data_IF_576354599552
#
_entry.id   IF_576354599552
#
_cell.length_a   1.000
_cell.length_b   1.000
_cell.length_c   1.000
_cell.angle_alpha   90.00
_cell.angle_beta   90.00
_cell.angle_gamma   90.00
#
_symmetry.space_group_name_H-M   'P 1'
#
loop_
_entity.id
_entity.type
_entity.pdbx_description
1 polymer ?
#
# COMPACT_ATOMS: atom_id res chain seq x y z
N UNK A 1 -7.05 -2.42 5.05
CA UNK A 1 -8.57 -3.24 4.93
C UNK A 1 -8.40 -4.18 4.12
N UNK A 2 -8.42 -5.59 4.71
CA UNK A 2 -8.81 -6.64 4.19
C UNK A 2 -10.45 -6.63 3.78
N UNK A 3 -10.28 -6.02 2.69
CA UNK A 3 -11.57 -5.66 1.44
C UNK A 3 -12.53 -7.09 1.17
N UNK A 4 -11.50 -7.90 0.96
CA UNK A 4 -11.70 -9.25 0.72
C UNK A 4 -12.84 -9.71 1.75
N UNK A 5 -14.12 -10.17 1.14
CA UNK A 5 -15.01 -10.69 1.59
C UNK A 5 -15.04 -12.50 2.13
N UNK A 6 -13.89 -12.93 1.16
CA UNK A 6 -13.27 -14.05 1.21
C UNK A 6 -12.48 -14.46 2.56
N UNK A 7 -12.72 -15.75 2.88
CA UNK A 7 -12.23 -16.06 4.27
C UNK A 7 -12.33 -17.80 3.90
N UNK A 8 -11.16 -18.02 4.92
CA UNK A 8 -10.67 -19.46 4.82
C UNK A 8 -11.80 -20.20 5.71
N UNK A 9 -11.75 -21.83 5.23
CA UNK A 9 -12.58 -22.60 6.43
C UNK A 9 -12.45 -22.34 8.01
N UNK A 10 -11.51 -21.81 8.15
CA UNK A 10 -11.02 -21.41 9.90
C UNK A 10 -11.41 -20.05 10.15
N UNK A 11 -11.87 -19.40 8.98
CA UNK A 11 -12.35 -17.99 9.24
C UNK A 11 -11.39 -16.89 9.36
N UNK A 12 -10.52 -17.35 8.45
CA UNK A 12 -8.97 -16.33 8.69
C UNK A 12 -8.94 -15.72 6.64
N UNK A 13 -9.61 -14.13 7.04
CA UNK A 13 -9.20 -13.53 5.52
C UNK A 13 -7.86 -13.97 4.91
N UNK A 14 -8.11 -14.40 3.31
CA UNK A 14 -7.80 -15.06 2.91
C UNK A 14 -6.31 -13.96 2.09
N UNK A 15 -6.66 -12.66 1.77
CA UNK A 15 -5.06 -11.93 1.66
C UNK A 15 -3.99 -12.06 3.32
N UNK A 16 -4.94 -12.49 4.45
CA UNK A 16 -3.74 -12.85 5.82
C UNK A 16 -3.05 -14.58 5.10
N UNK A 17 -4.21 -14.88 4.92
CA UNK A 17 -3.17 -16.34 4.57
C UNK A 17 -2.53 -16.07 3.44
N UNK A 18 -2.38 -15.54 2.50
CA UNK A 18 -1.44 -14.90 1.24
C UNK A 18 -0.39 -14.38 1.87
N UNK A 19 -0.63 -13.37 2.67
CA UNK A 19 0.69 -12.57 3.54
C UNK A 19 1.46 -13.41 4.16
N UNK A 20 0.48 -14.60 5.05
CA UNK A 20 1.65 -15.63 5.90
C UNK A 20 2.37 -16.68 5.10
N UNK A 21 1.91 -17.08 3.74
CA UNK A 21 2.87 -17.87 3.02
C UNK A 21 3.74 -16.98 2.41
N UNK A 22 3.64 -16.40 2.30
CA UNK A 22 4.78 -15.75 1.12
C UNK A 22 5.87 -15.33 1.89
N UNK A 23 5.39 -14.96 3.23
CA UNK A 23 6.55 -14.81 4.86
C UNK A 23 7.07 -16.13 5.07
N UNK A 24 6.46 -17.23 5.28
CA UNK A 24 6.73 -18.37 5.26
C UNK A 24 7.83 -19.01 4.36
N UNK A 25 7.51 -18.30 3.56
CA UNK A 25 8.35 -18.64 2.10
C UNK A 25 9.74 -17.72 2.29
N UNK A 26 9.75 -16.76 2.51
CA UNK A 26 10.50 -15.66 2.50
C UNK A 26 12.03 -16.30 3.62
N UNK A 27 11.18 -16.83 5.03
CA UNK A 27 11.90 -17.59 6.10
C UNK A 27 12.55 -18.73 5.82
N UNK A 28 11.86 -19.72 4.71
CA UNK A 28 12.00 -21.11 3.93
C UNK A 28 13.43 -20.00 3.53
N UNK A 29 13.41 -19.48 2.51
CA UNK A 29 14.51 -19.37 1.10
C UNK A 29 15.74 -18.85 2.32
N UNK A 30 15.52 -17.34 3.45
CA UNK A 30 16.43 -17.44 3.80
C UNK A 30 17.61 -18.68 4.32
N UNK A 31 16.55 -19.31 5.20
CA UNK A 31 17.16 -20.38 5.48
C UNK A 31 17.82 -21.13 5.00
N UNK A 32 17.67 -21.83 3.68
CA UNK A 32 18.06 -22.61 2.81
C UNK A 32 19.19 -22.16 1.97
N UNK A 33 19.20 -20.61 1.99
CA UNK A 33 20.72 -19.87 1.49
C UNK A 33 21.63 -19.77 2.78
N UNK A 34 21.38 -19.75 3.75
CA UNK A 34 22.48 -19.67 5.14
C UNK A 34 22.14 -18.16 5.34
N UNK A 35 20.96 -17.58 5.21
CA UNK A 35 20.56 -15.74 5.69
C UNK A 35 21.13 -16.33 6.98
N UNK A 36 20.73 -14.94 8.17
CA UNK A 36 21.02 -15.52 9.36
C UNK A 36 20.51 -14.33 10.01
N UNK A 37 19.76 -13.08 9.41
CA UNK A 37 18.90 -12.28 9.73
C UNK A 37 17.83 -11.96 9.00
N UNK A 38 17.15 -11.53 8.84
CA UNK A 38 15.74 -11.15 8.75
C UNK A 38 15.58 -9.89 9.04
N UNK A 39 15.02 -8.40 8.58
CA UNK A 39 14.56 -7.48 8.99
C UNK A 39 13.18 -6.95 8.47
N UNK A 40 12.06 -6.56 9.17
CA UNK A 40 10.65 -6.49 8.65
C UNK A 40 10.62 -5.07 8.75
N UNK A 41 11.05 -4.25 7.56
CA UNK A 41 10.80 -2.89 7.67
C UNK A 41 9.74 -2.19 7.67
N UNK A 42 8.82 -2.43 8.74
CA UNK A 42 7.91 -2.14 9.37
C UNK A 42 5.94 -2.25 8.86
N UNK A 43 5.06 -1.83 9.37
CA UNK A 43 4.02 -1.74 8.91
C UNK A 43 3.74 -3.36 9.10
N UNK A 44 3.84 -3.76 10.20
CA UNK A 44 3.36 -5.20 10.31
C UNK A 44 1.68 -5.50 10.39
N UNK A 45 1.14 -4.49 11.43
CA UNK A 45 -0.32 -3.91 11.51
C UNK A 45 -1.04 -3.25 10.36
N UNK A 46 -2.28 -3.46 9.65
CA UNK A 46 -3.06 -2.27 8.41
C UNK A 46 -3.78 -1.03 9.85
N UNK A 47 -4.26 -1.79 10.46
CA UNK A 47 -5.11 -0.85 11.41
C UNK A 47 -4.30 -0.04 12.54
N UNK A 48 -4.46 1.33 12.92
CA UNK A 48 -3.55 1.73 13.90
C UNK A 48 -4.04 1.91 15.33
N UNK A 49 -5.45 1.48 15.38
CA UNK A 49 -5.81 1.28 16.47
C UNK A 49 -6.80 0.11 16.68
N UNK A 50 -6.09 -0.81 15.86
CA UNK A 50 -6.90 -2.01 16.00
C UNK A 50 -5.98 -3.12 15.79
N UNK A 51 -5.78 -3.91 16.69
CA UNK A 51 -4.61 -5.67 16.36
C UNK A 51 -5.40 -6.82 16.19
N UNK A 52 -5.83 -7.64 15.41
CA UNK A 52 -6.37 -9.02 15.23
C UNK A 52 -5.30 -9.60 15.45
N UNK A 53 -5.99 -10.06 16.61
CA UNK A 53 -5.20 -11.48 17.42
C UNK A 53 -4.39 -12.26 16.54
N UNK A 54 -5.36 -12.82 15.31
CA UNK A 54 -5.28 -14.07 15.02
C UNK A 54 -3.65 -13.98 13.94
N UNK A 55 -3.89 -12.79 13.29
CA UNK A 55 -2.23 -12.34 12.95
C UNK A 55 -1.23 -12.61 13.16
N UNK A 56 -1.38 -11.94 14.34
CA UNK A 56 -0.28 -11.74 15.38
C UNK A 56 0.34 -13.55 15.81
N UNK A 57 -0.80 -14.18 16.15
CA UNK A 57 -0.75 -15.37 16.84
C UNK A 57 -0.06 -16.19 15.61
N UNK A 58 -0.39 -15.95 14.53
CA UNK A 58 -0.24 -17.30 12.98
C UNK A 58 1.38 -16.92 12.44
N UNK A 59 1.35 -15.12 13.04
CA UNK A 59 3.08 -14.68 12.55
C UNK A 59 3.97 -15.15 13.26
N UNK A 60 3.58 -15.42 14.87
CA UNK A 60 4.46 -15.56 16.07
C UNK A 60 4.65 -17.04 15.69
N UNK A 61 3.72 -18.23 15.42
CA UNK A 61 3.87 -19.76 15.08
C UNK A 61 5.02 -19.97 13.60
N UNK A 62 4.53 -18.46 12.38
CA UNK A 62 5.72 -18.92 11.52
C UNK A 62 7.34 -18.76 12.17
N UNK A 63 7.19 -17.61 12.91
CA UNK A 63 8.33 -16.85 13.35
C UNK A 63 9.40 -17.99 14.11
N UNK A 64 8.44 -19.22 15.73
CA UNK A 64 8.65 -19.91 16.58
C UNK A 64 9.25 -21.24 15.36
N UNK A 65 8.86 -21.31 14.49
CA UNK A 65 9.05 -22.66 13.45
C UNK A 65 10.54 -22.30 12.73
N UNK A 66 11.28 -20.85 13.05
CA UNK A 66 12.72 -20.32 11.94
C UNK A 66 13.54 -19.74 13.34
N UNK A 67 13.57 -20.84 14.10
CA UNK A 67 14.49 -20.28 15.31
C UNK A 67 15.79 -20.21 14.75
N UNK A 68 16.17 -20.35 13.48
CA UNK A 68 17.60 -20.38 13.06
C UNK A 68 18.14 -19.23 12.64
N UNK A 69 16.92 -18.35 12.27
CA UNK A 69 16.86 -16.75 11.71
C UNK A 69 16.72 -15.92 12.77
N UNK A 70 17.80 -14.79 13.00
CA UNK A 70 17.43 -13.78 13.78
C UNK A 70 16.25 -12.44 13.15
N UNK A 71 14.86 -12.29 13.76
CA UNK A 71 14.23 -11.42 13.22
C UNK A 71 14.24 -10.15 14.08
N UNK A 72 14.77 -8.70 13.53
CA UNK A 72 14.55 -7.46 13.39
C UNK A 72 13.21 -6.67 13.13
N UNK A 73 12.14 -6.87 13.67
CA UNK A 73 11.19 -6.05 13.42
C UNK A 73 11.01 -4.18 14.18
N UNK A 74 11.04 -3.59 12.79
CA UNK A 74 10.61 -1.94 12.92
C UNK A 74 9.04 -1.92 12.86
N UNK A 75 8.97 -0.72 14.11
CA UNK A 75 7.80 -0.24 14.10
C UNK A 75 7.62 0.52 12.36
N UNK A 76 6.60 0.35 11.69
CA UNK A 76 6.12 1.49 11.05
C UNK A 76 4.69 2.42 11.22
N UNK A 77 4.39 3.31 10.45
CA UNK A 77 3.39 4.24 11.13
C UNK A 77 1.85 3.60 11.72
N UNK A 78 1.20 2.43 10.76
CA UNK A 78 0.43 2.09 11.07
C UNK A 78 0.59 0.78 12.58
N UNK A 79 1.70 0.76 12.93
CA UNK A 79 2.02 -0.25 14.10
C UNK A 79 1.43 0.25 15.35
N UNK A 80 1.40 2.00 15.35
CA UNK A 80 1.10 2.69 16.53
C UNK A 80 -0.25 3.38 16.32
N UNK A 81 -1.05 3.48 17.76
CA UNK A 81 -1.97 4.01 17.64
C UNK A 81 -2.18 5.24 17.61
N UNK A 82 -1.31 6.18 18.20
CA UNK A 82 -1.01 7.54 18.25
C UNK A 82 0.63 7.68 18.12
N UNK A 83 1.10 9.04 17.46
CA UNK A 83 2.26 9.56 17.59
C UNK A 83 3.05 9.62 18.46
N UNK A 84 2.19 9.62 19.85
CA UNK A 84 2.81 9.84 21.03
C UNK A 84 2.91 8.55 21.79
N UNK A 85 2.48 7.63 21.06
CA UNK A 85 2.56 5.84 21.60
C UNK A 85 4.19 5.78 22.07
N UNK A 86 4.01 5.22 22.89
CA UNK A 86 5.19 4.56 23.62
C UNK A 86 5.36 3.10 23.24
N UNK A 87 4.13 2.43 22.71
CA UNK A 87 3.45 0.67 22.64
C UNK A 87 2.89 0.94 21.11
N UNK A 88 3.97 -0.39 20.43
CA UNK A 88 3.73 -0.85 18.81
C UNK A 88 2.91 -1.87 19.12
N UNK A 89 1.59 -2.52 17.73
CA UNK A 89 1.47 -3.50 17.87
C UNK A 89 2.51 -4.58 17.72
N UNK A 90 3.55 -4.44 17.50
CA UNK A 90 4.87 -5.45 16.81
C UNK A 90 5.09 -5.86 18.01
N UNK A 91 5.20 -5.31 19.26
CA UNK A 91 5.84 -6.12 20.89
C UNK A 91 4.82 -6.95 21.28
N UNK A 92 3.70 -6.94 20.74
CA UNK A 92 3.09 -8.52 20.57
C UNK A 92 3.49 -10.02 20.42
N UNK A 93 4.98 -10.08 18.97
CA UNK A 93 5.68 -10.56 18.77
C UNK A 93 6.94 -10.99 19.98
N UNK A 94 6.90 -10.19 20.68
CA UNK A 94 8.21 -10.32 21.90
C UNK A 94 8.10 -11.84 22.58
N UNK A 95 8.98 -12.47 23.27
CA UNK A 95 9.22 -13.52 23.74
C UNK A 95 9.89 -14.91 22.88
N UNK A 96 10.06 -15.00 22.07
CA UNK A 96 11.12 -15.64 21.28
C UNK A 96 12.12 -14.97 21.38
N UNK A 97 13.64 -15.84 21.69
CA UNK A 97 15.06 -15.59 21.49
C UNK A 97 15.45 -14.86 20.58
N UNK A 98 14.87 -15.31 19.64
CA UNK A 98 15.76 -14.94 17.88
C UNK A 98 14.32 -14.23 17.13
N UNK A 99 13.39 -12.90 18.22
CA UNK A 99 13.00 -11.89 17.55
C UNK A 99 13.81 -10.69 18.65
N UNK A 100 13.57 -9.53 17.54
CA UNK A 100 14.04 -7.93 18.72
C UNK A 100 12.54 -7.40 18.17
N UNK A 101 12.27 -6.61 18.64
CA UNK A 101 10.86 -5.39 17.54
C UNK A 101 12.15 -4.17 18.61
N UNK A 102 11.78 -3.17 17.33
CA UNK A 102 12.60 -2.12 17.57
C UNK A 102 11.63 -0.52 17.32
N UNK A 103 10.72 -0.40 18.65
CA UNK A 103 9.48 0.32 18.32
C UNK A 103 10.01 1.90 18.59
N UNK A 104 10.87 2.61 19.02
CA UNK A 104 11.08 3.97 19.47
C UNK A 104 12.40 4.39 19.12
N UNK A 105 13.54 3.50 19.94
CA UNK A 105 14.95 3.99 19.73
C UNK A 105 15.50 3.46 18.89
N UNK A 106 16.52 4.04 17.77
CA UNK A 106 17.35 3.94 16.98
C UNK A 106 18.02 3.12 17.72
N UNK A 107 18.40 1.88 17.03
CA UNK A 107 19.33 0.41 17.39
C UNK A 107 20.59 0.41 16.23
N UNK A 108 21.94 -0.12 16.81
CA UNK A 108 22.75 -0.31 15.81
C UNK A 108 23.40 -1.30 16.35
N UNK A 109 23.59 -2.40 14.46
CA UNK A 109 23.81 -3.51 14.81
C UNK A 109 25.14 -3.42 13.48
N UNK A 110 26.48 -3.72 13.94
CA UNK A 110 27.61 -3.87 13.27
C UNK A 110 27.73 -2.87 12.57
N UNK A 111 27.34 -3.08 10.73
CA UNK A 111 27.08 -1.51 10.08
C UNK A 111 26.19 -1.16 9.64
N UNK A 112 25.29 -2.06 10.57
CA UNK A 112 23.48 -1.97 9.86
C UNK A 112 22.74 -0.84 11.25
N UNK A 113 22.39 0.83 10.78
CA UNK A 113 21.26 1.25 11.71
C UNK A 113 19.91 1.61 11.31
N UNK A 114 19.36 1.12 12.32
CA UNK A 114 17.83 0.83 12.01
C UNK A 114 16.72 2.00 13.10
N UNK A 115 16.15 2.58 12.16
CA UNK A 115 15.31 3.72 12.35
C UNK A 115 14.06 3.29 12.65
N UNK A 116 13.16 3.15 13.79
CA UNK A 116 11.88 2.85 13.92
C UNK A 116 10.99 4.55 13.05
N UNK A 117 9.72 3.99 12.52
CA UNK A 117 8.99 5.08 12.13
C UNK A 117 8.26 5.97 13.78
N UNK A 118 9.22 7.49 13.61
CA UNK A 118 8.96 8.65 14.40
C UNK A 118 8.15 9.98 14.25
N UNK A 119 7.83 10.89 14.86
CA UNK A 119 7.33 11.80 14.54
C UNK A 119 8.79 12.70 14.37
N UNK A 120 9.52 12.65 14.41
CA UNK A 120 11.40 12.80 14.55
C UNK A 120 12.07 12.34 13.59
N UNK A 121 11.78 11.73 12.56
CA UNK A 121 12.85 10.98 11.68
C UNK A 121 13.54 11.16 11.52
N UNK A 122 13.67 13.07 11.38
CA UNK A 122 14.64 14.28 10.98
C UNK A 122 16.13 13.97 11.55
N UNK A 123 15.31 14.12 13.10
CA UNK A 123 16.33 14.38 14.03
C UNK A 123 17.10 12.94 14.85
N UNK A 124 16.60 11.82 14.35
CA UNK A 124 16.89 10.63 14.34
C UNK A 124 18.05 10.08 13.26
N UNK A 125 18.06 10.69 12.22
CA UNK A 125 18.54 10.76 11.00
C UNK A 125 20.20 11.73 11.22
N UNK A 126 20.15 12.63 11.74
CA UNK A 126 20.83 14.00 12.04
C UNK A 126 21.71 12.94 13.16
N UNK A 127 21.09 12.63 13.90
CA UNK A 127 21.73 11.87 15.45
C UNK A 127 22.46 10.80 15.25
N UNK A 128 22.10 9.84 14.60
CA UNK A 128 22.97 8.88 14.21
C UNK A 128 24.25 8.65 13.59
N UNK A 129 25.18 8.07 14.22
CA UNK A 129 26.34 7.57 13.14
C UNK A 129 26.44 7.56 12.08
N UNK A 130 27.26 7.84 11.27
CA UNK A 130 27.73 7.09 10.09
C UNK A 130 27.76 5.70 9.95
N UNK A 131 27.11 5.29 8.90
CA UNK A 131 27.50 3.62 9.22
C UNK A 131 26.71 3.52 7.72
N UNK A 132 26.96 2.02 7.71
CA UNK A 132 27.03 1.58 5.94
C UNK A 132 26.04 1.22 5.57
N UNK A 133 25.04 1.13 6.13
CA UNK A 133 23.39 0.60 6.01
C UNK A 133 22.09 1.41 7.06
N UNK A 134 21.46 1.86 6.25
CA UNK A 134 19.79 2.19 7.21
C UNK A 134 18.62 1.69 6.89
N UNK A 135 18.50 1.03 7.85
CA UNK A 135 17.13 0.39 7.36
C UNK A 135 15.96 1.11 8.50
N UNK A 136 14.86 1.71 7.25
CA UNK A 136 13.88 2.45 8.44
C UNK A 136 12.13 2.44 7.30
N UNK A 137 11.70 3.44 8.25
CA UNK A 137 10.16 3.20 7.46
C UNK A 137 10.31 4.60 7.32
N UNK A 138 9.77 5.46 6.01
CA UNK A 138 9.43 7.03 6.23
C UNK A 138 9.43 6.86 4.75
N UNK A 139 8.69 7.63 4.37
CA UNK A 139 8.74 8.68 2.30
C UNK A 139 9.68 9.26 2.03
N UNK A 140 10.38 9.75 1.13
CA UNK A 140 10.78 10.70 0.59
C UNK A 140 10.63 11.35 -0.49
N UNK A 141 11.13 12.66 -0.47
CA UNK A 141 10.12 13.62 -2.04
C UNK A 141 10.42 13.09 -2.97
N UNK A 142 11.26 12.29 -3.54
CA UNK A 142 11.87 11.62 -4.96
C UNK A 142 10.78 10.23 -4.78
N UNK A 143 10.80 9.33 -4.07
CA UNK A 143 9.74 8.60 -3.73
C UNK A 143 8.72 8.39 -4.74
N UNK A 144 7.80 7.67 -5.33
CA UNK A 144 6.27 7.28 -5.84
C UNK A 144 5.71 6.38 -4.96
N UNK A 145 4.20 6.62 -4.29
CA UNK A 145 3.65 5.86 -3.42
C UNK A 145 3.08 5.23 -4.40
N UNK A 146 2.84 5.04 -5.54
CA UNK A 146 2.17 4.00 -6.00
C UNK A 146 2.53 4.11 -7.68
N UNK A 147 1.97 3.56 -9.12
CA UNK A 147 2.53 4.00 -10.08
C UNK A 147 2.49 5.40 -10.83
N UNK A 148 2.62 6.12 -10.08
CA UNK A 148 2.37 7.58 -10.66
C UNK A 148 2.29 8.91 -9.41
N UNK A 149 2.04 8.37 -8.22
CA UNK A 149 1.66 9.65 -7.52
C UNK A 149 3.02 10.23 -6.61
N UNK A 150 4.09 10.94 -6.46
CA UNK A 150 4.59 11.56 -5.28
C UNK A 150 3.49 12.35 -4.28
N UNK A 151 3.96 11.88 -3.04
CA UNK A 151 3.37 12.91 -1.60
C UNK A 151 5.30 13.82 -1.11
N UNK A 152 4.40 14.87 -1.32
CA UNK A 152 5.82 15.74 -0.32
C UNK A 152 5.85 15.21 1.02
N UNK A 153 7.26 14.46 0.96
CA UNK A 153 8.03 14.57 2.53
C UNK A 153 9.12 15.80 2.80
N UNK A 154 9.03 15.86 4.20
CA UNK A 154 10.40 16.55 4.76
C UNK A 154 11.66 16.03 4.74
N UNK A 155 11.78 14.48 4.17
CA UNK A 155 13.01 13.98 3.92
C UNK A 155 13.02 13.85 2.62
N UNK A 156 14.11 14.08 1.67
CA UNK A 156 14.81 13.71 0.67
C UNK A 156 16.42 13.41 0.91
N UNK A 157 16.98 12.52 -0.46
CA UNK A 157 18.32 11.84 -0.83
C UNK A 157 18.99 12.97 -0.27
N UNK A 158 19.17 14.27 0.02
CA UNK A 158 20.24 14.92 0.85
C UNK A 158 20.32 14.73 2.42
N UNK A 159 18.98 14.18 2.98
CA UNK A 159 19.44 14.05 4.33
C UNK A 159 19.76 12.24 4.46
N UNK A 160 19.97 11.55 3.69
CA UNK A 160 20.37 9.95 3.72
C UNK A 160 21.85 10.03 2.85
N UNK A 161 22.71 11.32 2.72
CA UNK A 161 24.40 10.92 2.01
C UNK A 161 24.82 10.53 3.02
N UNK A 162 24.64 10.45 4.27
CA UNK A 162 25.56 9.78 5.22
C UNK A 162 25.15 8.00 5.03
N UNK A 163 24.89 7.57 4.60
CA UNK A 163 24.69 6.21 4.21
C UNK A 163 25.25 5.61 3.01
N UNK A 164 25.38 4.27 2.78
CA UNK A 164 26.32 4.05 1.70
C UNK A 164 24.59 3.50 1.27
N UNK A 165 23.53 2.58 1.66
CA UNK A 165 23.21 2.03 1.26
C UNK A 165 21.66 2.33 2.74
N UNK A 166 20.29 2.37 1.44
CA UNK A 166 19.02 2.99 2.01
C UNK A 166 18.08 2.05 2.29
N UNK A 167 17.35 1.26 2.88
CA UNK A 167 16.26 0.13 2.53
C UNK A 167 15.34 0.85 3.64
N UNK A 168 14.08 1.08 2.97
CA UNK A 168 13.19 1.34 3.08
C UNK A 168 11.81 0.66 3.24
N UNK A 169 10.74 0.59 3.80
CA UNK A 169 9.22 0.49 4.45
C UNK A 169 8.81 1.29 3.70
N UNK A 170 7.16 1.62 4.10
CA UNK A 170 6.29 2.42 3.87
C UNK A 170 5.62 2.88 2.52
N UNK A 171 6.08 2.65 1.43
CA UNK A 171 5.49 2.47 0.51
C UNK A 171 5.36 0.90 -0.05
N UNK A 172 4.27 0.92 -0.76
CA UNK A 172 3.98 -0.40 -1.52
C UNK A 172 4.37 -0.61 -2.61
N UNK A 173 4.92 0.32 -3.41
CA UNK A 173 5.56 0.47 -4.40
C UNK A 173 7.35 0.16 -4.41
N UNK A 174 7.41 -0.93 -4.75
CA UNK A 174 8.75 -1.71 -5.00
C UNK A 174 9.79 -0.44 -5.92
N UNK A 175 10.67 0.29 -5.30
CA UNK A 175 11.12 0.83 -6.32
C UNK A 175 12.33 1.10 -5.46
N UNK A 176 13.40 1.29 -6.68
CA UNK A 176 15.14 1.90 -6.56
C UNK A 176 15.07 3.48 -7.21
N UNK A 177 16.25 4.04 -5.92
CA UNK A 177 16.39 5.53 -6.32
C UNK A 177 17.62 6.22 -5.48
N UNK A 178 18.54 5.98 -6.45
CA UNK A 178 20.03 5.93 -6.25
C UNK A 178 20.04 4.90 -5.25
N UNK A 179 21.10 5.02 -4.23
CA UNK A 179 21.47 3.92 -3.18
C UNK A 179 20.16 4.36 -2.44
N UNK A 180 18.74 4.19 -2.58
CA UNK A 180 17.56 3.94 -1.76
C UNK A 180 16.67 3.04 -1.96
N UNK A 181 16.36 2.02 -1.39
CA UNK A 181 15.38 0.86 -2.10
C UNK A 181 13.98 0.75 -1.05
N UNK A 182 13.19 0.96 -2.02
CA UNK A 182 11.86 0.67 -0.90
C UNK A 182 11.28 -0.55 -1.85
N UNK A 183 11.32 -1.53 -0.53
CA UNK A 183 11.16 -3.27 -0.42
C UNK A 183 9.37 -2.99 -1.23
N UNK A 184 9.31 -2.63 -0.99
CA UNK A 184 7.53 -2.33 -1.48
C UNK A 184 6.56 -3.23 -0.22
N UNK A 185 5.46 -3.49 -0.53
CA UNK A 185 4.76 -4.39 -0.22
C UNK A 185 4.98 -6.07 -0.33
N UNK A 186 4.72 -6.90 0.83
CA UNK A 186 4.72 -8.55 0.13
C UNK A 186 4.12 -8.89 -1.23
N UNK A 187 3.09 -8.44 -1.12
CA UNK A 187 1.83 -9.01 -1.81
C UNK A 187 1.17 -7.94 -2.18
N UNK A 188 0.70 -8.12 -3.35
CA UNK A 188 -0.55 -7.09 -3.77
C UNK A 188 -1.49 -6.62 -3.14
N UNK A 189 -1.61 -5.74 -2.31
CA UNK A 189 -2.97 -5.28 -1.01
C UNK A 189 -4.24 -4.98 -1.82
N UNK A 190 -3.72 -4.65 -2.68
CA UNK A 190 -5.25 -3.32 -3.46
C UNK A 190 -5.43 -3.30 -4.63
N UNK A 191 -6.42 -3.53 -5.49
CA UNK A 191 -6.49 -3.17 -6.92
C UNK A 191 -5.54 -2.18 -7.61
N UNK A 192 -5.27 -1.31 -7.16
CA UNK A 192 -3.91 -0.15 -7.80
C UNK A 192 -3.00 -0.84 -7.98
N UNK A 193 -2.81 -1.53 -7.40
CA UNK A 193 -1.34 -2.52 -7.47
C UNK A 193 -1.52 -3.22 -8.37
N UNK A 194 -2.39 -3.59 -9.21
CA UNK A 194 -2.48 -4.70 -10.55
C UNK A 194 -1.19 -4.26 -11.26
N UNK A 195 -0.35 -5.55 -11.38
CA UNK A 195 0.72 -5.13 -13.08
C UNK A 195 2.08 -4.86 -12.01
N UNK A 196 2.15 -4.62 -10.75
CA UNK A 196 3.41 -4.40 -9.69
C UNK A 196 3.86 -5.77 -9.29
N UNK A 197 5.42 -5.77 -9.91
CA UNK A 197 6.00 -6.94 -9.36
C UNK A 197 6.31 -7.03 -7.55
N UNK A 198 5.99 -8.05 -6.83
CA UNK A 198 6.16 -7.47 -5.34
C UNK A 198 7.46 -8.21 -4.70
N UNK A 199 8.07 -7.85 -4.01
CA UNK A 199 9.57 -8.48 -3.78
C UNK A 199 9.64 -8.51 -2.07
N UNK A 200 11.58 -9.26 -2.13
CA UNK A 200 12.18 -9.11 -0.82
C UNK A 200 13.58 -9.08 -1.61
N UNK A 201 14.20 -8.49 -0.54
CA UNK A 201 15.67 -8.03 -0.91
C UNK A 201 16.91 -8.83 0.11
N UNK A 202 17.47 -9.40 -0.59
CA UNK A 202 18.74 -9.88 -0.05
C UNK A 202 20.10 -9.16 -0.05
N UNK A 203 20.81 -8.50 0.94
CA UNK A 203 21.56 -7.53 0.59
C UNK A 203 22.89 -8.89 1.39
N UNK A 204 23.81 -8.16 0.88
CA UNK A 204 25.09 -8.56 1.12
C UNK A 204 26.20 -7.32 1.71
N UNK A 205 26.35 -7.21 3.24
CA UNK A 205 26.31 -6.11 4.08
C UNK A 205 28.17 -6.18 3.98
N UNK A 206 28.69 -6.50 3.73
CA UNK A 206 29.61 -6.02 3.16
C UNK A 206 30.29 -5.48 1.87
N UNK A 207 29.58 -6.18 0.75
CA UNK A 207 29.73 -5.45 -0.66
C UNK A 207 28.72 -4.53 -0.73
N UNK A 208 27.49 -4.57 -0.20
CA UNK A 208 26.33 -4.08 0.15
C UNK A 208 25.56 -3.95 -1.55
N UNK A 209 26.03 -5.20 -2.08
CA UNK A 209 24.91 -5.40 -3.36
C UNK A 209 23.99 -6.22 -2.76
N UNK A 210 22.75 -5.73 -3.71
CA UNK A 210 21.20 -6.19 -3.41
C UNK A 210 21.19 -6.37 -4.56
N UNK A 211 19.86 -7.74 -4.10
CA UNK A 211 19.32 -8.54 -4.88
C UNK A 211 17.50 -8.70 -4.25
N UNK A 212 17.47 -8.42 -5.86
CA UNK A 212 15.71 -8.26 -5.52
C UNK A 212 15.45 -10.15 -6.17
N UNK A 213 14.30 -10.74 -5.36
CA UNK A 213 13.89 -11.37 -5.25
C UNK A 213 12.56 -11.53 -5.54
N UNK A 214 11.15 -12.20 -6.44
CA UNK A 214 9.99 -12.37 -6.66
C UNK A 214 9.27 -12.61 -5.15
N UNK A 215 8.13 -12.17 -5.42
CA UNK A 215 7.34 -13.02 -4.07
C UNK A 215 6.24 -13.77 -5.37
N UNK A 216 5.48 -14.58 -4.67
CA UNK A 216 4.76 -15.39 -5.45
C UNK A 216 3.83 -16.51 -4.52
N UNK A 217 3.11 -17.24 -4.92
CA UNK A 217 1.97 -17.68 -4.17
C UNK A 217 0.87 -17.39 -3.48
N UNK A 218 0.72 -16.06 -4.03
CA UNK A 218 -0.58 -15.01 -3.80
C UNK A 218 -1.54 -15.05 -4.90
N UNK A 219 -2.80 -14.59 -4.99
CA UNK A 219 -3.53 -14.03 -5.92
C UNK A 219 -3.36 -11.97 -6.13
N UNK A 220 -3.01 -12.40 -7.54
CA UNK A 220 -2.47 -10.91 -7.68
C UNK A 220 -4.10 -10.11 -8.33
N UNK A 221 -3.94 -8.79 -8.28
CA UNK A 221 -4.85 -8.14 -9.05
C UNK A 221 -4.26 -7.80 -10.60
N UNK A 222 -5.30 -7.75 -11.94
CA UNK A 222 -5.48 -7.70 -12.68
C UNK A 222 -5.71 -6.59 -13.19
N UNK A 223 -5.58 -5.53 -14.30
CA UNK A 223 -6.99 -4.43 -15.11
C UNK A 223 -6.76 -4.87 -16.25
N UNK A 224 -7.72 -5.02 -16.94
CA UNK A 224 -8.19 -5.31 -18.36
C UNK A 224 -8.76 -3.88 -18.77
N UNK A 225 -8.35 -3.23 -19.78
CA UNK A 225 -8.94 -2.38 -21.13
C UNK A 225 -9.45 -3.03 -22.12
N UNK A 226 -10.72 -2.66 -22.50
CA UNK A 226 -11.72 -3.33 -23.42
C UNK A 226 -12.08 -1.92 -24.17
N UNK A 227 -11.13 -1.90 -25.55
CA UNK A 227 -11.45 -0.41 -26.32
C UNK A 227 -11.72 -0.43 -28.08
N UNK A 228 -11.35 -2.17 -27.97
CA UNK A 228 -11.63 -2.47 -29.26
C UNK A 228 -12.29 -4.37 -29.37
N UNK A 229 -13.39 -4.10 -30.03
CA UNK A 229 -14.04 -4.62 -30.32
C UNK A 229 -13.62 -6.13 -31.14
N UNK A 230 -12.40 -5.91 -31.86
CA UNK A 230 -11.75 -6.68 -32.21
C UNK A 230 -10.61 -8.11 -31.38
N UNK A 231 -10.10 -6.59 -29.67
CA UNK A 231 -9.29 -7.71 -29.12
C UNK A 231 -10.51 -8.75 -28.12
N UNK A 232 -11.39 -8.37 -28.31
CA UNK A 232 -12.26 -8.59 -26.57
C UNK A 232 -12.21 -9.70 -26.20
N UNK A 233 -12.57 -10.97 -27.39
CA UNK A 233 -12.50 -12.44 -26.89
C UNK A 233 -11.62 -12.71 -26.68
N UNK A 234 -9.94 -12.31 -27.18
CA UNK A 234 -8.79 -12.92 -26.70
C UNK A 234 -8.37 -12.61 -25.05
N UNK A 235 -8.95 -10.79 -24.83
CA UNK A 235 -8.78 -10.53 -23.49
C UNK A 235 -9.99 -10.86 -22.36
N UNK A 236 -11.22 -11.68 -22.86
CA UNK A 236 -11.95 -12.24 -22.51
C UNK A 236 -11.33 -13.83 -22.05
N UNK A 237 -10.76 -14.56 -22.69
CA UNK A 237 -10.69 -15.37 -22.46
C UNK A 237 -9.39 -15.60 -21.94
N UNK A 238 -8.05 -14.73 -21.72
CA UNK A 238 -7.25 -14.63 -20.45
C UNK A 238 -7.58 -14.14 -19.64
N UNK A 239 -8.44 -13.42 -19.28
CA UNK A 239 -9.59 -12.64 -17.99
C UNK A 239 -9.96 -14.01 -17.06
N UNK A 240 -11.02 -15.11 -18.26
CA UNK A 240 -10.89 -16.41 -17.61
C UNK A 240 -9.85 -16.85 -17.13
N UNK A 241 -9.12 -17.38 -17.72
CA UNK A 241 -7.67 -18.63 -16.88
C UNK A 241 -7.05 -17.55 -16.04
N UNK A 242 -6.71 -16.49 -15.68
CA UNK A 242 -6.61 -15.97 -14.56
C UNK A 242 -7.44 -16.11 -13.25
N UNK A 243 -8.78 -15.61 -14.00
CA UNK A 243 -9.90 -15.90 -12.81
C UNK A 243 -9.83 -17.37 -12.56
N UNK A 244 -10.13 -18.39 -13.18
CA UNK A 244 -10.12 -19.83 -12.97
C UNK A 244 -8.86 -20.13 -12.00
N UNK A 245 -7.57 -19.47 -12.70
CA UNK A 245 -6.29 -19.78 -11.11
C UNK A 245 -6.46 -18.81 -10.01
N UNK A 246 -7.58 -18.14 -9.88
CA UNK A 246 -8.28 -17.68 -8.44
C UNK A 246 -7.65 -16.57 -8.27
N UNK A 247 -7.34 -15.35 -9.31
CA UNK A 247 -6.47 -13.97 -9.42
C UNK A 247 -7.73 -13.22 -9.74
N UNK A 248 -7.54 -11.97 -9.06
CA UNK A 248 -9.16 -10.77 -8.47
C UNK A 248 -8.60 -9.95 -10.36
N UNK A 249 -10.09 -10.12 -10.98
CA UNK A 249 -9.72 -9.53 -12.08
C UNK A 249 -10.90 -8.53 -12.31
N UNK A 250 -10.30 -7.17 -13.14
CA UNK A 250 -11.08 -6.01 -13.89
C UNK A 250 -10.83 -5.43 -14.94
N UNK A 251 -12.18 -5.70 -15.28
CA UNK A 251 -11.87 -5.47 -17.25
C UNK A 251 -13.12 -3.51 -17.25
N UNK A 252 -12.00 -2.57 -17.72
CA UNK A 252 -12.64 -1.59 -18.31
C UNK A 252 -12.98 -1.91 -19.13
N UNK A 253 -14.57 -1.95 -19.32
CA UNK A 253 -14.88 -1.75 -20.36
C UNK A 253 -15.41 -0.18 -21.42
N UNK A 254 -14.66 -0.16 -22.10
CA UNK A 254 -15.25 0.99 -23.03
C UNK A 254 -16.37 1.12 -24.33
N UNK A 255 -16.45 -0.27 -24.72
CA UNK A 255 -17.24 -0.20 -25.99
C UNK A 255 -18.70 0.12 -25.53
N UNK A 256 -19.40 0.71 -26.25
CA UNK A 256 -21.04 0.35 -26.12
C UNK A 256 -21.68 -0.41 -26.08
N UNK A 257 -21.40 -1.77 -26.37
CA UNK A 257 -21.77 -3.01 -26.05
C UNK A 257 -21.17 -3.50 -24.53
N UNK A 258 -22.66 -3.76 -23.61
CA UNK A 258 -22.18 -4.34 -22.16
C UNK A 258 -21.65 -5.65 -22.32
N UNK A 259 -20.62 -5.72 -21.60
CA UNK A 259 -20.20 -6.96 -21.64
C UNK A 259 -20.71 -7.34 -20.10
N UNK A 260 -21.07 -8.59 -19.57
CA UNK A 260 -21.16 -9.62 -18.65
C UNK A 260 -20.88 -10.78 -18.40
N UNK A 261 -19.52 -10.47 -17.10
CA UNK A 261 -19.27 -12.13 -17.21
C UNK A 261 -19.12 -12.67 -15.49
N UNK A 262 -19.50 -13.97 -15.72
CA UNK A 262 -19.53 -14.27 -13.89
C UNK A 262 -17.95 -14.80 -13.42
N UNK A 263 -18.16 -13.60 -12.07
CA UNK A 263 -16.78 -13.47 -11.43
C UNK A 263 -16.03 -12.77 -11.52
N UNK A 264 -15.88 -12.15 -12.60
CA UNK A 264 -15.22 -10.96 -13.06
C UNK A 264 -15.79 -9.27 -12.57
N UNK A 265 -15.10 -9.01 -11.74
CA UNK A 265 -15.28 -7.10 -11.84
C UNK A 265 -15.44 -6.31 -12.87
N UNK A 266 -16.53 -6.38 -14.07
CA UNK A 266 -16.61 -4.97 -14.99
C UNK A 266 -17.07 -3.80 -14.75
N UNK A 267 -16.55 -2.96 -15.00
CA UNK A 267 -16.66 -1.66 -14.75
C UNK A 267 -16.88 -1.05 -15.69
N UNK A 268 -17.92 -0.29 -16.94
CA UNK A 268 -18.22 0.06 -18.39
C UNK A 268 -17.84 1.48 -18.11
N UNK A 269 -17.18 1.71 -18.46
CA UNK A 269 -16.59 3.56 -18.74
C UNK A 269 -17.47 4.24 -20.34
N UNK A 270 -18.82 4.00 -20.17
CA UNK A 270 -19.27 4.87 -21.66
C UNK A 270 -18.62 6.09 -21.75
N UNK A 271 -18.76 6.48 -22.77
CA UNK A 271 -18.23 7.96 -23.04
C UNK A 271 -19.32 8.47 -22.39
N UNK A 272 -19.40 9.32 -21.30
CA UNK A 272 -20.53 10.20 -21.06
C UNK A 272 -20.72 11.03 -21.89
N UNK A 273 -22.46 10.57 -22.50
CA UNK A 273 -23.25 11.40 -23.06
C UNK A 273 -22.83 12.58 -22.42
N UNK A 274 -22.69 14.03 -23.53
CA UNK A 274 -22.76 15.06 -22.29
C UNK A 274 -24.43 14.96 -22.16
N UNK A 275 -24.43 15.58 -20.80
CA UNK A 275 -25.15 15.22 -19.74
C UNK A 275 -26.74 15.72 -20.31
N UNK A 276 -27.30 14.96 -20.48
CA UNK A 276 -28.67 15.34 -21.39
C UNK A 276 -28.95 16.11 -20.85
N UNK A 277 -29.00 16.42 -19.49
CA UNK A 277 -29.37 17.64 -18.46
C UNK A 277 -28.37 18.91 -18.61
N UNK A 278 -27.41 19.43 -19.71
CA UNK A 278 -26.61 20.12 -19.99
C UNK A 278 -25.71 20.72 -18.66
N UNK A 279 -25.62 19.68 -17.79
CA UNK A 279 -24.77 20.45 -16.36
C UNK A 279 -23.29 19.33 -16.70
N UNK A 280 -22.27 20.19 -16.93
CA UNK A 280 -20.92 19.54 -16.39
C UNK A 280 -19.86 19.36 -15.53
N UNK A 281 -18.68 18.86 -15.40
CA UNK A 281 -18.47 18.78 -14.43
C UNK A 281 -17.08 20.44 -14.45
N UNK A 282 -17.27 20.62 -15.70
CA UNK A 282 -16.30 21.55 -15.80
C UNK A 282 -16.83 22.98 -15.77
N UNK A 283 -18.30 22.92 -15.25
CA UNK A 283 -18.98 24.18 -14.63
C UNK A 283 -18.73 25.02 -12.92
N UNK A 284 -18.76 25.93 -13.39
CA UNK A 284 -19.07 26.67 -11.62
C UNK A 284 -20.16 25.62 -10.78
N UNK A 285 -19.74 25.47 -9.41
CA UNK A 285 -20.62 24.48 -9.02
C UNK A 285 -22.31 25.86 -8.66
N UNK A 286 -21.96 26.64 -8.54
CA UNK A 286 -23.51 27.93 -8.44
C UNK A 286 -24.26 27.68 -9.56
N UNK A 287 -23.76 27.22 -11.25
CA UNK A 287 -24.34 27.25 -12.07
C UNK A 287 -24.68 26.10 -12.58
N UNK A 288 -24.14 24.83 -12.00
CA UNK A 288 -24.56 23.36 -11.89
C UNK A 288 -25.77 23.80 -10.87
N UNK A 289 -25.75 24.31 -9.71
CA UNK A 289 -26.89 24.21 -9.22
C UNK A 289 -28.68 25.17 -9.48
N UNK A 290 -28.33 26.04 -10.52
CA UNK A 290 -29.04 26.44 -10.86
C UNK A 290 -29.83 25.82 -11.97
N UNK A 291 -28.64 25.36 -12.79
CA UNK A 291 -29.28 23.67 -14.01
C UNK A 291 -30.40 23.07 -13.23
N UNK A 292 -29.51 22.50 -11.94
CA UNK A 292 -30.58 21.39 -11.66
C UNK A 292 -31.81 21.39 -11.03
N UNK A 293 -31.42 22.84 -10.22
CA UNK A 293 -32.76 23.42 -10.10
C UNK A 293 -33.76 23.80 -10.76
N UNK A 294 -33.68 24.06 -12.17
CA UNK A 294 -34.49 24.14 -13.09
C UNK A 294 -34.45 22.97 -13.75
N UNK A 295 -33.79 21.95 -13.83
CA UNK A 295 -34.70 20.24 -14.28
C UNK A 295 -35.33 19.79 -13.27
N UNK A 296 -35.20 20.23 -11.93
CA UNK A 296 -36.25 19.60 -11.10
C UNK A 296 -37.67 20.69 -10.52
N UNK A 297 -37.52 21.44 -12.13
CA UNK A 297 -39.15 22.44 -11.70
C UNK A 297 -39.00 23.15 -10.74
N UNK A 298 -37.99 23.48 -9.87
CA UNK A 298 -38.19 24.40 -8.49
C UNK A 298 -38.46 26.02 -9.24
N UNK A 299 -39.49 26.03 -8.04
CA UNK A 299 -40.03 27.79 -8.63
C UNK A 299 -38.77 28.74 -8.56
N UNK A 300 -38.56 29.52 -9.65
CA UNK A 300 -37.42 30.75 -9.90
C UNK A 300 -37.37 31.48 -8.33
N UNK A 301 -38.27 31.70 -7.97
CA UNK A 301 -38.62 32.88 -6.68
C UNK A 301 -37.62 31.96 -5.39
N UNK A 302 -37.57 30.39 -5.45
CA UNK A 302 -37.05 29.77 -4.49
C UNK A 302 -35.30 29.53 -4.90
N UNK A 303 -35.36 29.17 -5.61
CA UNK A 303 -33.87 29.34 -6.01
C UNK A 303 -32.85 29.72 -5.21
N UNK A 304 -32.80 30.95 -5.38
CA UNK A 304 -31.69 31.72 -4.44
C UNK A 304 -31.44 31.27 -3.30
N UNK A 305 -32.80 31.20 -2.32
CA UNK A 305 -32.50 30.68 -1.24
C UNK A 305 -31.88 29.22 -0.57
N UNK A 306 -32.29 28.06 -1.76
CA UNK A 306 -31.82 26.63 -2.36
C UNK A 306 -30.63 27.02 -2.66
N UNK A 307 -29.93 28.00 -3.27
CA UNK A 307 -28.34 28.15 -3.73
C UNK A 307 -27.61 28.43 -2.37
N UNK A 308 -27.92 29.37 -1.64
CA UNK A 308 -27.75 29.83 -0.69
C UNK A 308 -27.66 28.48 0.58
N UNK A 309 -28.41 28.13 0.77
CA UNK A 309 -28.37 26.39 1.90
C UNK A 309 -27.29 25.73 1.25
N UNK A 310 -26.90 25.27 0.26
CA UNK A 310 -26.14 24.76 -0.65
C UNK A 310 -24.81 24.84 -0.36
N UNK A 311 -24.81 26.26 -0.56
CA UNK A 311 -23.29 27.39 -0.44
C UNK A 311 -22.66 26.68 0.77
N UNK A 312 -23.54 27.50 1.69
CA UNK A 312 -23.29 27.31 3.05
C UNK A 312 -22.96 26.10 3.50
N UNK A 313 -23.62 24.62 3.18
CA UNK A 313 -23.68 23.41 4.12
C UNK A 313 -22.61 22.92 3.13
N UNK A 314 -22.24 23.23 1.87
CA UNK A 314 -20.99 22.61 1.17
C UNK A 314 -19.43 23.47 2.13
N UNK A 315 -19.61 24.66 2.40
CA UNK A 315 -18.40 25.36 2.89
C UNK A 315 -17.69 25.96 1.73
N UNK A 316 -18.44 26.47 0.60
CA UNK A 316 -18.05 27.08 -0.98
C UNK A 316 -17.83 28.45 -0.11
N UNK A 317 -16.36 28.75 -0.19
CA UNK A 317 -16.21 30.49 -0.09
C UNK A 317 -16.57 30.80 -1.18
N UNK A 318 -16.92 32.14 -1.10
CA UNK A 318 -17.43 33.04 -2.57
C UNK A 318 -15.82 33.66 -3.07
N UNK A 319 -15.85 33.66 -4.02
CA UNK A 319 -14.48 34.18 -4.54
C UNK A 319 -14.68 35.46 -4.74
N UNK A 320 -15.76 36.09 -4.32
CA UNK A 320 -15.99 37.72 -4.66
C UNK A 320 -15.89 38.12 -2.99
N UNK A 321 -15.30 38.61 -2.27
CA UNK A 321 -15.23 39.13 -0.62
C UNK A 321 -13.88 39.55 -0.51
#
# INVERSE_FOLDING_TARGET
MWSDKLFDEFGIPMKLNESLFVFDNMCKYATENGIKNLFVAGDVNDLKNVVHYKSFVLLKKIIEKYNNLMFYILSGNHDEASREDIMSAIQLLDGPSNVKTIVKDPVEIENITIIPWTNNVLESLKEAKENKILISHFGINEAKVNSGMSIRSKIGLKDLKKFDLVLLGHYHYPQNIENVYYVGSSIQLRKSEAGEDKRFLIVDSDTLDVTSVLTEGYRKYYNFDIDDESKKDSILKECKSLSDEGHYITIRNKLETPIEYEGIQIIHEYEKEECVRGITTSMPIEEQFKKYMAIMDIPEKERDNYLKIAISTLGIKNKNG
#
